data_IF_540258863391
#
_entry.id   IF_540258863391
#
_cell.length_a   1.000
_cell.length_b   1.000
_cell.length_c   1.000
_cell.angle_alpha   90.00
_cell.angle_beta   90.00
_cell.angle_gamma   90.00
#
_symmetry.space_group_name_H-M   'P 1'
#
loop_
_entity.id
_entity.type
_entity.pdbx_description
1 polymer ?
#
# COMPACT_ATOMS: atom_id res chain seq x y z
N UNK A 1 11.79 -7.76 18.32
CA UNK A 1 10.62 -7.90 17.96
C UNK A 1 11.21 -6.99 16.35
N UNK A 2 10.67 -7.10 15.19
CA UNK A 2 10.74 -6.43 13.82
C UNK A 2 9.61 -5.31 13.93
N UNK A 3 10.16 -4.16 13.26
CA UNK A 3 9.10 -2.99 12.78
C UNK A 3 8.95 -3.04 11.77
N UNK A 4 7.25 -2.67 11.34
CA UNK A 4 6.57 -2.19 10.35
C UNK A 4 5.82 -0.87 10.44
N UNK A 5 5.84 -0.08 9.32
CA UNK A 5 5.90 0.98 9.21
C UNK A 5 4.20 1.05 7.90
N UNK A 6 3.03 1.54 8.03
CA UNK A 6 2.26 1.42 7.53
C UNK A 6 1.42 2.66 7.46
N UNK A 7 1.44 3.32 6.31
CA UNK A 7 0.61 4.32 5.78
C UNK A 7 -1.46 3.77 5.44
N UNK A 8 -2.06 4.53 5.99
CA UNK A 8 -3.69 3.98 5.61
C UNK A 8 -3.91 2.81 6.41
N UNK A 9 -3.74 3.03 7.74
CA UNK A 9 -3.89 1.75 8.67
C UNK A 9 -4.91 1.39 9.08
N UNK A 10 -5.97 2.48 9.28
CA UNK A 10 -7.20 2.89 10.05
C UNK A 10 -8.31 1.64 9.38
N UNK A 11 -8.60 1.37 8.23
CA UNK A 11 -9.77 0.21 7.52
C UNK A 11 -8.94 -0.22 6.45
N UNK A 12 -10.15 -1.45 5.56
CA UNK A 12 -9.92 -2.01 4.48
C UNK A 12 -8.39 -2.79 4.87
N UNK A 13 -7.54 -3.28 3.95
CA UNK A 13 -6.37 -3.29 3.21
C UNK A 13 -5.19 -2.85 4.45
N UNK A 14 -5.12 -1.66 4.53
CA UNK A 14 -4.63 -1.41 5.53
C UNK A 14 -4.63 -2.01 7.36
N UNK A 15 -5.77 -1.66 7.54
CA UNK A 15 -6.23 -2.63 8.87
C UNK A 15 -5.66 -4.09 8.59
N UNK A 16 -6.28 -4.92 7.68
CA UNK A 16 -5.84 -6.22 8.05
C UNK A 16 -3.83 -6.29 7.74
N UNK A 17 -3.66 -5.38 7.23
CA UNK A 17 -1.75 -5.62 7.08
C UNK A 17 -1.31 -5.23 8.67
N UNK A 18 -2.27 -4.14 9.57
CA UNK A 18 -2.17 -4.21 10.96
C UNK A 18 -2.07 -5.28 11.40
N UNK A 19 -2.95 -5.90 11.45
CA UNK A 19 -3.60 -7.61 12.07
C UNK A 19 -2.75 -8.10 11.94
N UNK A 20 -2.04 -8.55 10.06
CA UNK A 20 -1.75 -9.57 9.88
C UNK A 20 0.00 -9.42 10.49
N UNK A 21 0.41 -8.18 10.92
CA UNK A 21 1.98 -8.10 10.89
C UNK A 21 1.73 -7.97 12.74
N UNK A 22 0.85 -7.71 13.55
CA UNK A 22 0.73 -8.22 14.67
C UNK A 22 0.77 -9.18 15.11
N UNK A 23 -0.17 -9.80 14.17
CA UNK A 23 -0.30 -11.58 14.87
C UNK A 23 1.00 -12.14 14.81
N UNK A 24 1.73 -11.50 13.66
CA UNK A 24 3.39 -12.12 13.42
C UNK A 24 4.34 -11.64 14.36
N UNK A 25 4.30 -11.17 15.27
CA UNK A 25 5.04 -10.71 16.38
C UNK A 25 5.24 -9.22 16.26
N UNK A 26 5.27 -9.02 14.73
CA UNK A 26 5.66 -7.13 14.99
C UNK A 26 5.38 -6.02 15.56
N UNK A 27 6.40 -5.20 15.80
CA UNK A 27 5.39 -3.91 16.49
C UNK A 27 5.20 -3.19 15.04
N UNK A 28 3.96 -2.39 15.07
CA UNK A 28 3.69 -1.73 13.99
C UNK A 28 3.23 -0.18 14.13
N UNK A 29 3.95 0.92 13.89
CA UNK A 29 3.70 1.84 13.73
C UNK A 29 2.47 2.17 12.51
N UNK A 30 1.53 2.72 12.85
CA UNK A 30 0.24 3.14 11.24
C UNK A 30 0.46 4.84 11.63
N UNK A 31 -0.44 4.66 10.53
CA UNK A 31 -0.79 6.31 9.73
C UNK A 31 -1.85 6.36 9.26
N UNK A 32 -3.13 7.44 9.83
CA UNK A 32 -4.20 7.44 9.06
C UNK A 32 -4.95 9.10 9.76
N UNK A 33 -6.08 9.69 8.86
CA UNK A 33 -6.04 10.70 8.91
C UNK A 33 -7.16 10.88 10.39
N UNK A 34 -7.96 9.64 10.44
CA UNK A 34 -8.71 9.86 12.16
C UNK A 34 -8.27 10.34 13.23
N UNK A 35 -9.36 10.61 14.09
CA UNK A 35 -8.17 11.20 15.21
C UNK A 35 -8.07 9.68 16.51
N UNK A 36 -8.64 8.96 15.93
CA UNK A 36 -9.08 7.63 16.63
C UNK A 36 -8.10 6.80 16.67
N UNK A 37 -7.35 5.90 17.78
CA UNK A 37 -6.21 5.06 17.18
C UNK A 37 -7.57 3.80 17.02
N UNK A 38 -6.95 3.28 15.73
CA UNK A 38 -7.85 1.53 15.31
C UNK A 38 -7.95 0.61 16.01
N UNK A 39 -6.79 1.08 16.87
CA UNK A 39 -5.84 -0.66 17.59
C UNK A 39 -5.77 -0.32 19.08
N UNK A 40 -6.55 0.19 19.63
CA UNK A 40 -6.42 0.96 21.36
C UNK A 40 -5.59 -0.61 21.95
N UNK A 41 -6.31 -1.33 22.07
CA UNK A 41 -6.01 -2.93 22.77
C UNK A 41 -4.70 -3.64 22.50
N UNK A 42 -3.91 -3.06 21.54
CA UNK A 42 -2.51 -3.11 21.48
C UNK A 42 -1.52 -1.98 21.13
N UNK A 43 -1.78 -1.36 22.05
CA UNK A 43 -1.03 -0.16 22.56
C UNK A 43 0.61 -0.45 22.98
N UNK A 44 0.76 -1.27 23.25
CA UNK A 44 2.28 -1.73 23.75
C UNK A 44 3.12 -1.91 22.74
N UNK A 45 2.15 -2.49 21.32
CA UNK A 45 2.94 -2.88 20.11
C UNK A 45 2.28 -2.53 18.88
N UNK A 46 1.42 -1.35 19.24
CA UNK A 46 0.71 -0.49 17.75
C UNK A 46 1.24 1.33 18.09
N UNK A 47 1.46 1.56 17.71
CA UNK A 47 1.47 3.00 17.23
C UNK A 47 0.78 3.77 16.58
N UNK A 48 0.10 4.92 16.74
CA UNK A 48 -0.86 5.31 16.09
C UNK A 48 -0.33 6.73 15.41
N UNK A 49 0.13 7.40 14.60
CA UNK A 49 0.18 8.87 14.41
C UNK A 49 -1.06 9.25 13.13
N UNK A 50 -1.63 9.83 14.01
CA UNK A 50 -2.66 10.85 12.97
C UNK A 50 -1.84 11.99 12.26
N UNK A 51 -2.11 11.84 10.47
CA UNK A 51 -1.09 12.52 9.87
C UNK A 51 -1.83 12.26 8.01
N UNK A 52 -1.77 12.96 7.27
CA UNK A 52 -2.27 13.22 6.20
C UNK A 52 -0.99 13.03 5.21
N UNK A 53 -1.20 11.80 4.21
CA UNK A 53 -0.10 11.54 3.52
C UNK A 53 0.90 12.55 2.77
N UNK A 54 -0.03 13.14 2.15
CA UNK A 54 0.10 14.29 1.02
C UNK A 54 1.08 15.65 2.22
N UNK A 55 0.62 15.86 3.34
CA UNK A 55 1.29 16.26 3.99
C UNK A 55 3.02 16.52 4.44
N UNK A 56 4.15 17.49 4.01
CA UNK A 56 5.42 16.91 4.05
C UNK A 56 5.94 16.87 5.71
N UNK A 57 5.16 17.84 6.77
CA UNK A 57 5.16 17.32 8.17
C UNK A 57 4.36 16.31 8.80
N UNK A 58 3.38 15.95 8.17
CA UNK A 58 3.38 14.53 8.52
C UNK A 58 3.58 13.15 8.18
N UNK A 59 4.30 13.24 6.81
CA UNK A 59 4.98 12.24 6.87
C UNK A 59 6.60 12.07 7.70
N UNK A 60 7.23 13.41 7.83
CA UNK A 60 8.32 13.63 8.25
C UNK A 60 7.82 13.10 10.30
N UNK A 61 7.19 13.57 10.82
CA UNK A 61 6.50 13.30 11.69
C UNK A 61 6.61 11.67 11.85
N UNK A 62 5.69 11.08 11.13
CA UNK A 62 5.06 9.72 11.26
C UNK A 62 6.45 8.58 11.56
N UNK A 63 7.66 9.24 10.64
CA UNK A 63 9.14 8.56 10.54
C UNK A 63 9.62 8.61 11.49
N UNK A 64 9.84 9.89 12.21
CA UNK A 64 10.65 10.22 13.84
C UNK A 64 9.80 9.65 14.66
N UNK A 65 8.58 9.52 14.83
CA UNK A 65 7.92 8.93 15.60
C UNK A 65 8.04 7.47 15.94
N UNK A 66 7.95 7.00 14.44
CA UNK A 66 8.01 5.67 14.40
C UNK A 66 9.55 4.91 15.25
N UNK A 67 10.61 6.02 15.10
CA UNK A 67 11.44 5.19 14.97
C UNK A 67 12.13 5.66 16.63
N UNK A 68 11.71 7.09 17.32
CA UNK A 68 11.23 7.16 18.78
C UNK A 68 11.01 5.80 19.55
N UNK A 69 9.85 5.62 19.03
CA UNK A 69 8.98 4.34 19.73
C UNK A 69 9.57 2.87 19.43
N UNK A 70 9.78 2.81 18.51
CA UNK A 70 10.56 0.94 18.21
C UNK A 70 11.82 0.69 17.56
N UNK A 71 12.48 2.18 17.52
CA UNK A 71 13.80 2.05 17.09
C UNK A 71 13.67 1.67 15.12
N UNK A 72 14.87 1.25 15.12
CA UNK A 72 14.74 0.54 13.26
C UNK A 72 13.48 0.10 12.86
N UNK A 73 13.63 0.88 11.97
CA UNK A 73 12.51 0.23 11.02
C UNK A 73 12.87 -1.10 9.64
N UNK A 74 12.11 -2.13 10.06
CA UNK A 74 12.32 -3.62 9.01
C UNK A 74 11.39 -3.71 7.91
N UNK A 75 10.57 -2.81 7.47
CA UNK A 75 9.52 -2.68 6.80
C UNK A 75 8.97 -1.27 6.79
N UNK A 76 8.44 -1.31 5.42
CA UNK A 76 7.18 -0.39 5.17
C UNK A 76 6.46 -0.33 4.06
N UNK A 77 5.09 -0.57 3.94
CA UNK A 77 3.49 -0.74 3.40
C UNK A 77 3.26 0.37 2.96
N UNK A 78 2.99 1.06 1.54
CA UNK A 78 2.51 2.29 1.52
C UNK A 78 1.28 1.46 0.66
N UNK A 79 0.04 2.03 1.80
CA UNK A 79 -1.41 1.47 1.53
C UNK A 79 -2.47 2.50 1.03
N UNK A 80 -2.11 3.64 1.90
CA UNK A 80 -2.60 5.03 1.83
C UNK A 80 -3.15 5.40 0.13
N UNK A 81 -4.17 5.27 0.12
CA UNK A 81 -4.40 5.96 -1.42
C UNK A 81 -5.98 6.26 -1.27
N UNK A 82 -6.10 7.30 -2.23
CA UNK A 82 -8.16 7.44 -2.45
C UNK A 82 -8.27 7.48 -4.19
N UNK A 83 -9.65 7.21 -4.36
CA UNK A 83 -10.26 7.41 -5.22
C UNK A 83 -10.52 9.09 -5.35
N UNK A 84 -10.57 9.36 -6.76
CA UNK A 84 -11.40 10.88 -6.97
C UNK A 84 -12.85 10.78 -6.17
N UNK A 85 -13.11 11.83 -5.48
CA UNK A 85 -14.37 12.14 -4.84
C UNK A 85 -15.33 12.13 -5.90
N UNK A 86 -15.24 12.35 -7.26
CA UNK A 86 -16.43 12.27 -8.10
C UNK A 86 -15.94 11.65 -8.88
N UNK A 87 -16.22 10.38 -9.75
CA UNK A 87 -16.17 9.42 -11.05
C UNK A 87 -16.34 10.28 -12.15
N UNK A 88 -15.56 11.21 -12.91
CA UNK A 88 -16.61 12.25 -13.99
C UNK A 88 -15.56 11.17 -15.49
N UNK A 89 -15.90 11.50 -16.68
CA UNK A 89 -15.66 10.93 -17.81
C UNK A 89 -14.04 11.65 -17.75
N UNK A 90 -12.87 10.87 -18.66
CA UNK A 90 -11.55 11.42 -18.77
C UNK A 90 -11.22 13.04 -19.14
N UNK A 91 -12.48 13.65 -20.23
CA UNK A 91 -12.77 15.01 -20.73
C UNK A 91 -13.29 15.98 -19.52
N UNK A 92 -14.07 15.72 -18.72
CA UNK A 92 -14.60 16.18 -17.67
C UNK A 92 -14.03 16.44 -16.19
N UNK A 93 -12.11 15.63 -16.18
CA UNK A 93 -11.61 15.34 -15.30
C UNK A 93 -11.21 16.98 -14.90
N UNK A 94 -11.13 17.10 -13.26
CA UNK A 94 -10.82 18.43 -12.60
C UNK A 94 -9.25 18.71 -12.30
N UNK A 95 -8.21 19.69 -12.97
CA UNK A 95 -7.16 19.55 -12.11
C UNK A 95 -6.97 19.25 -10.56
N UNK A 96 -8.07 19.87 -9.67
CA UNK A 96 -8.30 20.20 -8.71
C UNK A 96 -8.41 17.96 -8.29
N UNK A 97 -9.03 17.53 -8.76
CA UNK A 97 -9.59 16.06 -8.45
C UNK A 97 -7.72 15.33 -8.76
N UNK A 98 -7.09 16.08 -9.87
CA UNK A 98 -5.95 15.43 -10.54
C UNK A 98 -5.14 15.54 -9.21
N UNK A 99 -4.61 16.75 -8.67
CA UNK A 99 -3.77 17.26 -7.99
C UNK A 99 -4.12 16.42 -6.02
N UNK A 100 -5.20 16.28 -6.36
CA UNK A 100 -5.18 15.84 -5.08
C UNK A 100 -5.43 14.11 -4.90
N UNK A 101 -5.35 13.21 -5.72
CA UNK A 101 -5.33 12.37 -6.22
C UNK A 101 -3.66 11.67 -6.37
N UNK A 102 -3.26 12.39 -7.09
CA UNK A 102 -1.62 12.57 -7.04
C UNK A 102 -1.21 13.02 -6.02
N UNK A 103 -1.35 14.01 -5.43
CA UNK A 103 -0.59 14.51 -4.14
C UNK A 103 -0.53 13.45 -3.18
N UNK A 104 -1.64 12.23 -2.75
CA UNK A 104 -1.87 11.59 -1.87
C UNK A 104 -1.16 10.42 -2.29
N UNK A 105 -1.42 9.37 -3.63
CA UNK A 105 -1.17 8.38 -4.07
C UNK A 105 0.54 8.50 -4.43
N UNK A 106 0.62 9.27 -5.26
CA UNK A 106 2.05 8.84 -6.07
C UNK A 106 3.46 9.77 -5.14
N UNK A 107 2.82 11.66 -5.26
CA UNK A 107 3.66 12.26 -4.33
C UNK A 107 3.91 11.85 -3.00
N UNK A 108 3.01 11.11 -1.95
CA UNK A 108 2.83 10.88 -0.76
C UNK A 108 3.20 9.61 -0.97
N UNK A 109 3.55 8.86 -1.59
CA UNK A 109 4.11 7.15 -1.50
C UNK A 109 5.64 7.37 -1.39
N UNK A 110 5.62 8.19 -2.51
CA UNK A 110 7.03 8.60 -3.10
C UNK A 110 7.95 9.52 -1.94
N UNK A 111 7.85 10.29 -1.75
CA UNK A 111 8.18 11.18 -0.85
C UNK A 111 8.80 10.41 0.93
N UNK A 112 7.50 9.59 1.05
CA UNK A 112 7.52 8.79 2.71
C UNK A 112 8.86 7.36 2.26
N UNK A 113 8.44 6.89 1.23
CA UNK A 113 9.40 5.80 0.81
C UNK A 113 10.98 6.50 0.73
N UNK A 114 11.05 7.69 0.43
CA UNK A 114 12.63 8.04 0.26
C UNK A 114 12.34 8.71 1.80
N UNK A 115 12.03 8.62 3.01
CA UNK A 115 12.33 9.44 4.16
C UNK A 115 12.63 8.31 4.82
N UNK A 116 11.95 7.00 4.81
CA UNK A 116 11.65 5.55 5.28
C UNK A 116 13.19 5.08 5.04
N UNK A 117 13.63 5.03 3.44
CA UNK A 117 14.35 4.27 3.03
C UNK A 117 16.07 5.12 3.05
N UNK A 118 16.14 6.25 3.62
CA UNK A 118 17.26 7.03 4.13
C UNK A 118 17.78 6.46 5.52
N UNK A 119 16.41 5.89 6.61
CA UNK A 119 16.57 5.34 8.39
C UNK A 119 17.02 3.95 7.80
N UNK A 120 16.38 3.08 6.81
CA UNK A 120 16.82 1.63 6.79
C UNK A 120 18.30 1.61 6.36
N UNK A 121 18.59 2.62 5.07
CA UNK A 121 20.28 2.19 5.06
C UNK A 121 21.35 2.69 6.15
N UNK A 122 20.93 3.14 7.28
CA UNK A 122 21.30 3.42 8.74
C UNK A 122 21.24 2.05 9.36
N UNK A 123 20.36 0.87 9.11
CA UNK A 123 20.03 -0.61 9.30
C UNK A 123 21.05 -1.21 9.36
N UNK A 124 21.55 -2.02 10.28
CA UNK A 124 22.72 -3.50 10.28
C UNK A 124 22.11 -4.33 9.30
N UNK A 125 23.04 -4.50 8.35
CA UNK A 125 22.68 -5.90 7.33
C UNK A 125 22.29 -7.08 7.96
N UNK A 126 21.82 -7.81 7.91
CA UNK A 126 21.44 -9.27 8.19
C UNK A 126 21.19 -10.14 7.20
N UNK A 127 21.54 -11.10 6.90
CA UNK A 127 21.67 -11.85 6.03
C UNK A 127 21.38 -11.25 4.35
N UNK A 128 22.28 -10.23 4.16
CA UNK A 128 21.78 -9.25 3.04
C UNK A 128 21.09 -8.30 3.05
N UNK A 129 20.10 -8.36 4.05
CA UNK A 129 18.44 -7.05 3.93
C UNK A 129 19.38 -6.71 4.97
N UNK A 130 18.52 -4.98 4.76
CA UNK A 130 18.45 -4.50 5.90
C UNK A 130 16.84 -3.85 6.18
N UNK A 131 16.07 -4.19 5.27
CA UNK A 131 14.50 -3.80 5.34
C UNK A 131 14.03 -4.43 3.87
N UNK A 132 12.21 -4.14 4.05
CA UNK A 132 11.75 -4.36 2.85
C UNK A 132 10.71 -3.20 2.55
N UNK A 133 10.14 -2.89 1.17
CA UNK A 133 9.11 -1.96 1.03
C UNK A 133 7.93 -2.58 0.06
N UNK A 134 6.92 -2.52 0.38
CA UNK A 134 5.67 -2.92 -0.06
C UNK A 134 4.83 -1.72 -0.76
N UNK A 135 4.80 -1.63 -1.91
CA UNK A 135 3.77 -0.56 -2.38
C UNK A 135 2.42 -1.35 -2.66
N UNK A 136 1.19 -0.66 -2.45
CA UNK A 136 -0.20 -0.88 -2.67
C UNK A 136 -0.71 -0.17 -3.89
N UNK A 137 -0.40 -0.78 -5.53
CA UNK A 137 -0.71 -0.06 -6.61
C UNK A 137 -1.78 -0.83 -6.93
N UNK A 138 -2.50 -0.81 -7.73
CA UNK A 138 -3.50 -1.62 -8.53
C UNK A 138 -3.85 -1.94 -9.47
N UNK A 139 -4.45 -3.07 -9.88
CA UNK A 139 -4.92 -3.55 -11.79
C UNK A 139 -4.97 -2.26 -12.68
N UNK A 140 -5.25 -0.98 -12.17
CA UNK A 140 -6.05 0.48 -12.41
C UNK A 140 -4.48 0.84 -12.99
N UNK A 141 -3.03 0.21 -12.65
CA UNK A 141 -1.90 0.82 -12.87
C UNK A 141 -1.60 0.60 -14.51
N UNK A 142 -1.77 -0.67 -15.01
CA UNK A 142 -1.92 -0.30 -16.20
C UNK A 142 -3.56 -1.22 -17.06
N UNK A 143 -4.45 -1.17 -16.45
CA UNK A 143 -6.01 -1.11 -17.01
C UNK A 143 -6.67 0.19 -17.43
N UNK A 144 -7.48 0.10 -18.26
CA UNK A 144 -7.86 2.01 -18.19
C UNK A 144 -9.39 1.60 -17.82
N UNK A 145 -9.77 2.74 -17.18
CA UNK A 145 -11.30 3.00 -16.64
C UNK A 145 -10.95 4.98 -16.99
N UNK A 146 -11.81 5.21 -18.47
CA UNK A 146 -12.09 6.35 -18.44
C UNK A 146 -13.06 7.56 -17.40
N UNK A 147 -13.55 6.49 -16.77
CA UNK A 147 -14.09 7.49 -15.18
C UNK A 147 -13.26 7.91 -14.10
N UNK A 148 -11.88 7.29 -14.37
CA UNK A 148 -11.02 7.81 -13.03
C UNK A 148 -9.75 8.00 -13.53
N UNK A 149 -9.51 8.56 -14.50
CA UNK A 149 -8.15 8.71 -15.18
C UNK A 149 -7.20 9.20 -14.23
N UNK A 150 -7.12 10.12 -13.27
CA UNK A 150 -6.54 10.40 -12.29
C UNK A 150 -5.62 9.16 -11.28
N UNK A 151 -6.91 8.30 -11.29
CA UNK A 151 -6.52 7.32 -9.94
C UNK A 151 -5.81 6.31 -10.92
N UNK A 152 -6.07 5.98 -11.95
CA UNK A 152 -5.26 5.18 -13.38
C UNK A 152 -3.62 5.77 -13.11
N UNK A 153 -3.75 7.13 -13.40
CA UNK A 153 -2.66 7.52 -13.52
C UNK A 153 -1.66 7.17 -11.90
N UNK A 154 -2.11 7.34 -11.35
CA UNK A 154 -1.57 7.73 -9.70
C UNK A 154 -0.77 6.26 -9.55
N UNK A 155 -2.18 5.40 -10.02
CA UNK A 155 -1.38 3.72 -9.69
C UNK A 155 -0.28 3.00 -10.80
N UNK A 156 0.05 3.63 -11.57
CA UNK A 156 1.05 3.54 -13.23
C UNK A 156 2.08 4.31 -12.13
N UNK A 157 1.98 5.48 -11.74
CA UNK A 157 3.17 6.15 -11.19
C UNK A 157 3.51 5.55 -9.94
N UNK A 158 2.85 4.47 -8.70
CA UNK A 158 3.19 3.91 -7.96
C UNK A 158 4.41 2.80 -8.43
N UNK A 159 3.26 1.60 -9.45
CA UNK A 159 4.46 1.00 -9.83
C UNK A 159 5.58 1.27 -10.40
N UNK A 160 5.88 2.53 -11.03
CA UNK A 160 7.11 3.20 -11.14
C UNK A 160 7.92 3.74 -10.02
N UNK A 161 7.48 4.08 -9.32
CA UNK A 161 8.19 4.02 -7.72
C UNK A 161 8.46 2.92 -7.63
N UNK A 162 7.72 1.96 -7.74
CA UNK A 162 8.69 0.64 -6.74
C UNK A 162 9.96 0.32 -7.93
N UNK A 163 9.50 0.20 -9.29
CA UNK A 163 10.66 0.01 -10.21
C UNK A 163 11.87 1.12 -9.78
N UNK A 164 11.79 2.21 -9.98
CA UNK A 164 13.07 3.55 -9.37
C UNK A 164 13.45 3.03 -8.06
N UNK A 165 12.74 2.47 -6.76
CA UNK A 165 13.56 2.32 -5.34
C UNK A 165 14.07 0.67 -5.53
N UNK A 166 13.17 -0.10 -6.22
CA UNK A 166 13.62 -1.52 -6.36
C UNK A 166 15.43 -1.41 -6.96
N UNK A 167 15.63 -0.63 -8.15
CA UNK A 167 16.97 -0.39 -8.87
C UNK A 167 17.84 0.46 -7.83
N UNK A 168 17.18 1.43 -7.39
CA UNK A 168 18.23 1.95 -6.30
C UNK A 168 18.43 1.50 -4.93
N UNK A 169 18.11 0.37 -4.44
CA UNK A 169 17.87 0.39 -2.98
C UNK A 169 18.64 -1.17 -2.94
N UNK A 170 19.06 -1.53 -4.36
CA UNK A 170 19.34 -3.27 -3.83
C UNK A 170 20.86 -3.19 -3.70
N UNK A 171 21.79 -2.45 -3.59
CA UNK A 171 23.06 -2.35 -3.59
C UNK A 171 22.74 -1.90 -1.83
N UNK A 172 21.79 -1.64 -0.78
CA UNK A 172 21.80 -1.39 0.46
C UNK A 172 21.14 -3.16 0.87
N UNK A 173 20.53 -3.75 -0.13
CA UNK A 173 20.11 -4.91 0.68
C UNK A 173 18.40 -4.42 1.27
N UNK A 174 17.87 -3.29 0.42
CA UNK A 174 16.55 -3.19 0.98
C UNK A 174 15.18 -3.67 -0.70
N UNK A 175 15.12 -4.73 -0.74
CA UNK A 175 14.22 -5.15 -1.60
C UNK A 175 12.80 -4.27 -1.91
N UNK A 176 12.39 -3.76 -2.75
CA UNK A 176 10.94 -2.97 -3.11
C UNK A 176 10.03 -3.98 -4.04
N UNK A 177 9.44 -4.38 -3.74
CA UNK A 177 8.00 -4.53 -4.51
C UNK A 177 6.15 -3.92 -4.51
N UNK A 178 6.06 -4.24 -4.96
CA UNK A 178 4.16 -4.21 -4.73
C UNK A 178 3.31 -5.17 -5.63
N UNK A 179 2.13 -4.84 -4.47
CA UNK A 179 1.23 -5.60 -5.05
C UNK A 179 -0.19 -4.65 -5.38
N UNK A 180 -0.58 -5.27 -6.32
CA UNK A 180 -1.81 -5.37 -7.17
C UNK A 180 -3.23 -5.57 -6.93
N UNK A 181 -3.70 -5.38 -6.22
CA UNK A 181 -5.09 -5.39 -5.78
C UNK A 181 -6.04 -5.55 -7.02
N UNK A 182 -6.36 -6.79 -7.05
CA UNK A 182 -8.45 -6.87 -7.82
C UNK A 182 -9.38 -5.96 -7.11
N UNK A 183 -10.43 -7.07 -7.41
CA UNK A 183 -11.88 -6.48 -6.77
C UNK A 183 -12.11 -6.78 -5.16
N UNK A 184 -11.49 -5.86 -4.37
CA UNK A 184 -11.40 -6.64 -3.10
C UNK A 184 -12.41 -5.78 -1.81
N UNK A 185 -13.14 -5.94 -1.49
CA UNK A 185 -14.52 -5.84 -0.88
C UNK A 185 -13.83 -4.84 0.54
N UNK A 186 -14.16 -3.64 0.29
CA UNK A 186 -14.16 -2.63 1.15
C UNK A 186 -14.61 -1.14 0.82
N UNK A 187 -14.58 -0.60 1.90
CA UNK A 187 -15.63 0.65 2.04
C UNK A 187 -15.36 1.61 0.23
N UNK A 188 -14.24 1.59 -0.30
CA UNK A 188 -14.05 2.33 -1.39
C UNK A 188 -14.77 1.76 -2.73
N UNK A 189 -15.12 0.20 -2.31
CA UNK A 189 -15.77 -0.72 -3.37
C UNK A 189 -17.43 -0.69 -3.11
N UNK A 190 -17.63 -0.13 -2.43
CA UNK A 190 -19.02 -0.51 -1.46
C UNK A 190 -20.16 0.12 -2.16
N UNK A 191 -20.20 1.29 -2.90
CA UNK A 191 -20.80 1.61 -4.46
C UNK A 191 -20.91 1.22 -5.61
N UNK A 192 -20.15 0.35 -5.69
CA UNK A 192 -20.17 -0.66 -6.92
C UNK A 192 -20.50 -2.23 -6.55
N UNK A 193 -20.82 -2.23 -5.47
CA UNK A 193 -21.05 -3.70 -4.87
C UNK A 193 -21.83 -4.38 -6.19
N UNK A 194 -22.85 -4.10 -6.33
CA UNK A 194 -24.13 -4.55 -7.35
C UNK A 194 -23.54 -5.08 -8.65
N UNK A 195 -23.03 -4.20 -9.33
CA UNK A 195 -22.33 -4.26 -10.72
C UNK A 195 -21.40 -5.83 -10.67
N UNK A 196 -20.22 -5.55 -9.61
CA UNK A 196 -19.36 -6.49 -9.11
C UNK A 196 -19.56 -7.61 -9.15
N UNK A 197 -21.24 -7.90 -8.32
CA UNK A 197 -21.43 -9.02 -7.51
C UNK A 197 -21.67 -9.45 -9.52
N UNK A 198 -22.38 -9.24 -9.96
CA UNK A 198 -23.33 -9.67 -11.60
C UNK A 198 -21.98 -10.02 -12.23
N UNK A 199 -21.18 -8.94 -12.45
CA UNK A 199 -20.41 -9.53 -12.82
C UNK A 199 -19.39 -10.65 -12.95
N UNK A 200 -19.08 -11.17 -11.10
CA UNK A 200 -18.61 -12.26 -10.59
C UNK A 200 -19.40 -13.35 -11.02
N UNK A 201 -20.28 -13.43 -10.75
CA UNK A 201 -21.23 -14.23 -11.41
C UNK A 201 -21.84 -15.01 -12.52
N UNK A 202 -21.14 -13.64 -13.18
CA UNK A 202 -21.17 -13.97 -14.75
C UNK A 202 -19.64 -14.55 -15.30
N UNK A 203 -18.93 -14.82 -14.29
CA UNK A 203 -17.24 -15.28 -14.63
C UNK A 203 -16.30 -14.66 -14.78
N UNK A 204 -16.21 -13.26 -14.22
CA UNK A 204 -15.43 -12.56 -14.72
C UNK A 204 -14.43 -12.61 -14.11
N UNK A 205 -13.97 -13.10 -12.76
CA UNK A 205 -13.30 -13.66 -12.22
C UNK A 205 -12.71 -15.06 -12.18
N UNK A 206 -11.85 -15.89 -12.36
CA UNK A 206 -10.91 -17.37 -12.64
C UNK A 206 -11.83 -17.66 -11.07
N UNK A 207 -11.10 -17.03 -9.96
CA UNK A 207 -11.57 -17.40 -8.42
C UNK A 207 -12.49 -16.40 -8.43
N UNK A 208 -14.01 -17.24 -8.22
CA UNK A 208 -15.41 -16.51 -8.39
C UNK A 208 -15.72 -16.00 -7.09
N UNK A 209 -14.87 -14.65 -6.84
CA UNK A 209 -15.46 -14.22 -5.20
C UNK A 209 -14.91 -12.92 -5.22
N UNK A 210 -14.98 -11.87 -4.54
CA UNK A 210 -14.62 -10.89 -3.85
C UNK A 210 -13.11 -11.34 -3.33
N UNK A 211 -12.25 -10.59 -3.70
CA UNK A 211 -11.11 -10.95 -2.79
C UNK A 211 -10.95 -10.09 -1.46
N UNK A 212 -10.50 -10.53 -0.73
CA UNK A 212 -11.01 -9.95 0.96
C UNK A 212 -9.56 -9.30 1.84
N UNK A 213 -9.59 -8.27 1.85
CA UNK A 213 -8.41 -7.37 2.56
C UNK A 213 -7.55 -7.98 3.14
N UNK A 214 -7.44 -9.33 3.59
CA UNK A 214 -6.87 -10.42 4.33
C UNK A 214 -6.30 -11.49 3.25
N UNK A 215 -6.30 -11.49 2.08
CA UNK A 215 -5.70 -12.12 0.96
C UNK A 215 -4.81 -11.13 0.43
N UNK A 216 -5.02 -9.77 0.22
CA UNK A 216 -3.69 -8.74 0.57
C UNK A 216 -2.75 -8.83 1.27
N UNK A 217 -3.32 -8.30 2.73
CA UNK A 217 -2.22 -8.60 3.96
C UNK A 217 -1.47 -9.87 3.69
N UNK A 218 -1.80 -10.80 3.30
CA UNK A 218 -1.19 -12.17 3.05
C UNK A 218 -0.09 -11.93 2.11
N UNK A 219 -0.13 -11.26 0.93
CA UNK A 219 0.45 -11.22 -0.33
C UNK A 219 1.54 -10.12 0.02
N UNK A 220 1.31 -8.83 0.90
CA UNK A 220 2.15 -7.91 1.89
C UNK A 220 3.19 -8.74 2.85
N UNK A 221 2.69 -9.21 3.57
CA UNK A 221 3.58 -10.04 4.56
C UNK A 221 4.25 -10.57 3.98
N UNK A 222 4.24 -11.51 2.64
CA UNK A 222 5.00 -12.77 2.21
C UNK A 222 6.01 -11.76 1.64
N UNK A 223 6.04 -10.74 1.24
CA UNK A 223 6.62 -9.87 0.35
C UNK A 223 7.80 -8.83 1.42
N UNK A 224 7.14 -8.90 2.73
CA UNK A 224 7.96 -8.27 3.77
C UNK A 224 8.66 -8.94 5.04
N UNK A 225 8.27 -10.50 5.08
CA UNK A 225 8.65 -11.19 6.06
C UNK A 225 9.91 -11.52 6.24
N UNK A 226 10.83 -11.41 5.08
CA UNK A 226 11.95 -12.06 4.89
C UNK A 226 11.96 -13.25 4.15
N UNK A 227 10.89 -14.10 3.48
CA UNK A 227 10.51 -15.38 2.82
C UNK A 227 10.88 -15.30 1.42
N UNK A 228 11.15 -14.08 1.08
CA UNK A 228 11.32 -13.97 -0.60
C UNK A 228 12.49 -12.87 -0.29
N UNK A 229 14.07 -13.87 -0.15
CA UNK A 229 14.85 -13.00 -0.27
C UNK A 229 15.46 -12.30 -1.52
N UNK A 230 15.68 -12.86 -2.44
CA UNK A 230 15.77 -12.69 -3.82
C UNK A 230 15.01 -12.09 -5.09
N UNK A 231 13.76 -11.36 -3.89
CA UNK A 231 12.63 -11.00 -5.23
C UNK A 231 12.73 -9.35 -4.75
N UNK A 232 13.25 -8.53 -5.83
CA UNK A 232 12.64 -6.85 -5.71
C UNK A 232 11.95 -6.75 -7.26
N UNK A 233 11.82 -5.69 -7.46
CA UNK A 233 11.05 -5.04 -8.34
C UNK A 233 9.60 -5.43 -8.88
N UNK A 234 9.25 -6.87 -8.32
CA UNK A 234 8.16 -7.32 -8.95
C UNK A 234 6.65 -6.72 -8.56
N UNK A 235 5.80 -6.73 -9.64
CA UNK A 235 4.06 -6.77 -8.82
C UNK A 235 3.79 -7.86 -8.94
N UNK A 236 2.57 -7.87 -7.90
CA UNK A 236 2.26 -9.22 -7.52
C UNK A 236 0.85 -8.94 -7.67
N UNK A 237 0.02 -9.33 -8.46
CA UNK A 237 -1.14 -9.51 -9.13
C UNK A 237 -2.05 -10.27 -7.66
N UNK A 238 -3.22 -9.40 -7.20
CA UNK A 238 -3.60 -10.83 -6.10
C UNK A 238 -4.67 -9.71 -6.71
N UNK A 239 -5.86 -11.05 -7.21
CA UNK A 239 -7.35 -10.45 -8.27
C UNK A 239 -8.05 -11.41 -8.48
N UNK A 240 -7.80 -12.62 -8.39
CA UNK A 240 -8.73 -13.91 -8.68
C UNK A 240 -8.28 -14.30 -9.79
N UNK A 241 -7.56 -13.57 -10.50
CA UNK A 241 -6.88 -14.11 -12.30
C UNK A 241 -7.82 -13.08 -13.24
N UNK A 242 -8.23 -11.62 -12.76
CA UNK A 242 -8.84 -10.80 -13.42
C UNK A 242 -7.45 -10.34 -14.19
N UNK A 243 -6.35 -10.26 -14.54
CA UNK A 243 -5.64 -10.12 -15.54
C UNK A 243 -5.36 -10.66 -16.57
N UNK A 244 -5.78 -12.31 -16.01
CA UNK A 244 -5.75 -13.16 -17.24
C UNK A 244 -6.35 -12.83 -18.49
N UNK A 245 -5.82 -13.02 -19.84
CA UNK A 245 -6.97 -13.00 -21.11
C UNK A 245 -7.05 -14.11 -21.47
N UNK A 246 -8.75 -14.25 -21.50
CA UNK A 246 -9.47 -15.58 -21.43
C UNK A 246 -9.98 -15.85 -23.08
N UNK A 247 -9.89 -17.22 -23.47
CA UNK A 247 -10.54 -17.20 -24.48
C UNK A 247 -11.64 -17.38 -24.77
#
# INVERSE_FOLDING_TARGET
MKHVLISGCTRGIGAACVKKFLLNEWVVTGMGRSEENPFPDYSSIFHYVQGDLSSTEDRKRFVMEAFYKFGKIDALVNVAGVAPLERKDLLEMTEESYDRVMDINTKGTLFLTQEVAKKMIENPIQNGIRGHICNISSLSAYTSSTSRGEYCISKAGVSMITKLFADRLAEYGIPVNEVRPGIIATDMTSKVKEKYDNLIDGGLLPIARWGEPDDIADAVYALCSGALPYVTGQSLDVDGGFHLRRL
#
